data_IF_052819422910
#
_entry.id   IF_052819422910
#
_cell.length_a   1.000
_cell.length_b   1.000
_cell.length_c   1.000
_cell.angle_alpha   90.00
_cell.angle_beta   90.00
_cell.angle_gamma   90.00
#
_symmetry.space_group_name_H-M   'P 1'
#
loop_
_entity.id
_entity.type
_entity.pdbx_description
1 polymer ?
#
# COMPACT_ATOMS: atom_id res chain seq x y z
N UNK A 1 1.00 13.56 -8.26
CA UNK A 1 -0.12 12.38 -8.55
C UNK A 1 0.30 11.88 -7.06
N UNK A 2 -0.92 11.60 -6.01
CA UNK A 2 -0.39 11.06 -4.72
C UNK A 2 -0.70 9.73 -4.41
N UNK A 3 0.24 9.11 -3.82
CA UNK A 3 0.16 7.71 -3.18
C UNK A 3 0.00 7.70 -1.78
N UNK A 4 -0.25 7.16 -1.24
CA UNK A 4 -0.80 6.79 0.27
C UNK A 4 -0.46 5.70 0.33
N UNK A 5 0.73 5.38 1.50
CA UNK A 5 1.36 4.35 2.33
C UNK A 5 0.38 3.93 3.58
N UNK A 6 0.07 2.55 3.66
CA UNK A 6 -0.55 1.93 4.63
C UNK A 6 0.55 0.98 5.49
N UNK A 7 0.88 1.13 6.50
CA UNK A 7 1.65 0.19 6.66
C UNK A 7 1.53 -0.23 8.31
N UNK A 8 2.17 -0.80 9.29
CA UNK A 8 1.74 -1.19 10.53
C UNK A 8 2.48 -0.09 11.56
N UNK A 9 3.37 0.40 11.16
CA UNK A 9 4.22 1.85 12.10
C UNK A 9 4.76 2.83 10.78
N UNK A 10 5.52 3.72 11.46
CA UNK A 10 6.13 4.63 10.92
C UNK A 10 7.34 3.95 10.37
N UNK A 11 8.18 3.10 11.33
CA UNK A 11 9.86 2.42 10.39
C UNK A 11 8.98 1.80 9.38
N UNK A 12 8.27 0.81 9.44
CA UNK A 12 7.45 0.25 7.91
C UNK A 12 7.55 1.27 6.89
N UNK A 13 7.06 2.02 7.35
CA UNK A 13 6.40 3.28 6.25
C UNK A 13 8.02 3.98 5.83
N UNK A 14 8.62 4.01 6.21
CA UNK A 14 10.21 5.02 5.91
C UNK A 14 10.81 4.04 5.21
N UNK A 15 10.73 2.30 5.85
CA UNK A 15 11.31 1.78 4.70
C UNK A 15 11.09 1.60 3.47
N UNK A 16 9.77 1.80 3.14
CA UNK A 16 8.92 1.28 1.96
C UNK A 16 9.70 2.78 1.41
N UNK A 17 9.23 3.91 1.90
CA UNK A 17 9.74 5.14 1.49
C UNK A 17 11.19 5.72 1.06
N UNK A 18 11.60 4.77 1.51
CA UNK A 18 13.42 5.17 1.34
C UNK A 18 13.60 4.14 -0.04
N UNK A 19 12.95 2.47 -0.21
CA UNK A 19 13.46 1.66 -1.01
C UNK A 19 12.68 2.37 -3.04
N UNK A 20 11.64 2.64 -2.21
CA UNK A 20 10.53 3.32 -3.06
C UNK A 20 11.38 4.73 -3.57
N UNK A 21 12.42 5.83 -2.90
CA UNK A 21 12.77 6.84 -3.70
C UNK A 21 14.12 6.54 -4.25
N UNK A 22 14.71 5.53 -3.62
CA UNK A 22 16.23 4.77 -4.06
C UNK A 22 16.25 4.20 -5.55
N UNK A 23 14.44 3.75 -5.46
CA UNK A 23 14.01 3.21 -6.63
C UNK A 23 13.95 4.34 -8.01
N UNK A 24 14.18 5.48 -7.34
CA UNK A 24 13.89 6.99 -8.47
C UNK A 24 11.96 7.12 -8.34
N UNK A 25 11.09 6.89 -7.54
CA UNK A 25 9.66 6.71 -7.44
C UNK A 25 9.75 8.36 -6.47
N UNK A 26 9.05 8.93 -7.22
CA UNK A 26 8.46 10.30 -6.26
C UNK A 26 7.58 9.49 -4.89
N UNK A 27 7.98 9.47 -3.92
CA UNK A 27 7.04 9.30 -2.14
C UNK A 27 7.19 10.26 -1.71
N UNK A 28 6.36 11.33 -1.68
CA UNK A 28 6.59 12.09 -0.29
C UNK A 28 6.13 11.44 0.84
N UNK A 29 7.38 11.36 2.40
CA UNK A 29 7.59 10.87 3.36
C UNK A 29 5.85 10.75 4.25
N UNK A 30 5.08 11.76 4.31
CA UNK A 30 4.36 12.01 4.89
C UNK A 30 2.84 11.67 4.45
N UNK A 31 2.86 11.41 3.63
CA UNK A 31 1.62 10.30 3.25
C UNK A 31 1.95 8.93 3.78
N UNK A 32 1.65 8.88 4.80
CA UNK A 32 1.29 7.70 5.81
C UNK A 32 -0.01 7.57 6.65
N UNK A 33 -0.56 6.06 6.84
CA UNK A 33 -1.52 6.39 7.60
C UNK A 33 -1.21 4.53 8.40
N UNK A 34 -0.74 4.74 10.21
CA UNK A 34 -0.81 4.02 11.01
C UNK A 34 -1.99 2.85 11.34
N UNK A 35 -1.04 1.41 11.25
CA UNK A 35 -2.43 0.39 11.35
C UNK A 35 -2.52 0.40 12.62
N UNK A 36 -1.09 0.03 13.51
CA UNK A 36 -1.30 -0.73 14.76
C UNK A 36 -1.78 0.87 16.28
N UNK A 37 -1.99 1.85 15.34
CA UNK A 37 -2.31 2.90 16.83
C UNK A 37 -4.02 3.12 16.22
N UNK A 38 -4.46 2.84 15.36
CA UNK A 38 -5.88 3.59 14.59
C UNK A 38 -6.31 2.64 14.34
N UNK A 39 -8.13 2.76 13.98
CA UNK A 39 -8.94 1.88 14.11
C UNK A 39 -8.99 1.67 12.45
N UNK A 40 -9.64 0.83 11.84
CA UNK A 40 -10.14 0.32 10.26
C UNK A 40 -10.75 1.52 10.15
N UNK A 41 -12.21 1.59 11.17
CA UNK A 41 -12.91 2.91 10.61
C UNK A 41 -12.18 4.24 9.61
N UNK A 42 -11.09 4.62 10.99
CA UNK A 42 -10.33 5.90 11.10
C UNK A 42 -9.18 5.87 9.80
N UNK A 43 -8.67 4.68 9.41
CA UNK A 43 -8.03 4.04 8.49
C UNK A 43 -8.46 5.01 6.86
N UNK A 44 -9.91 3.83 7.03
CA UNK A 44 -11.09 4.27 5.64
C UNK A 44 -11.13 5.55 5.87
N UNK A 45 -10.92 6.40 6.61
CA UNK A 45 -11.98 7.98 6.94
C UNK A 45 -10.68 8.39 5.88
N UNK A 46 -9.30 8.48 6.44
CA UNK A 46 -8.20 9.41 6.01
C UNK A 46 -7.97 8.77 4.41
N UNK A 47 -8.32 7.48 4.22
CA UNK A 47 -7.67 7.30 3.07
C UNK A 47 -9.54 7.82 1.89
N UNK A 48 -10.39 8.05 2.44
CA UNK A 48 -11.46 8.66 2.11
C UNK A 48 -11.07 10.01 1.89
N UNK A 49 -10.39 10.77 2.63
CA UNK A 49 -10.36 12.40 2.80
C UNK A 49 -8.91 11.90 1.62
N UNK A 50 -8.22 11.77 1.66
CA UNK A 50 -7.21 11.58 1.15
C UNK A 50 -7.65 11.74 -0.81
N UNK A 51 -6.76 12.77 -1.56
CA UNK A 51 -6.92 12.42 -3.07
C UNK A 51 -5.83 11.27 -3.67
N UNK A 52 -5.50 10.14 -2.92
CA UNK A 52 -4.08 9.18 -3.29
C UNK A 52 -4.95 8.59 -4.58
N UNK A 53 -4.20 8.51 -5.42
CA UNK A 53 -5.21 7.83 -6.35
C UNK A 53 -4.14 6.15 -6.72
N UNK A 54 -3.21 6.20 -5.98
CA UNK A 54 -2.29 4.69 -5.68
C UNK A 54 -2.30 4.49 -4.05
N UNK A 55 -2.90 3.23 -3.37
CA UNK A 55 -2.59 3.11 -2.47
C UNK A 55 -1.25 1.59 -1.96
N UNK A 56 -0.69 1.78 -1.23
CA UNK A 56 0.07 0.85 -0.91
C UNK A 56 0.30 0.13 0.44
N UNK A 57 -0.24 -0.71 0.38
CA UNK A 57 -0.76 -1.55 1.65
C UNK A 57 0.67 -2.67 1.94
N UNK A 58 1.67 -2.53 2.97
CA UNK A 58 2.53 -3.41 3.25
C UNK A 58 1.69 -4.56 3.89
N UNK A 59 2.70 -5.84 3.49
CA UNK A 59 1.89 -7.05 4.07
C UNK A 59 2.32 -7.45 5.59
N UNK A 60 3.57 -6.44 6.48
CA UNK A 60 3.21 -6.53 7.80
C UNK A 60 1.91 -6.30 8.40
N UNK A 61 0.92 -5.61 7.49
CA UNK A 61 -0.24 -5.30 8.04
C UNK A 61 -1.19 -6.34 8.26
N UNK A 62 -1.57 -6.44 9.70
CA UNK A 62 -2.55 -7.41 9.51
C UNK A 62 -3.81 -7.97 8.80
N UNK A 63 -3.80 -9.27 8.38
CA UNK A 63 -4.75 -9.53 6.91
C UNK A 63 -5.92 -9.23 7.32
N UNK A 64 -6.89 -9.21 8.50
CA UNK A 64 -8.13 -9.13 8.67
C UNK A 64 -8.41 -7.78 8.61
N UNK A 65 -7.36 -7.08 8.81
CA UNK A 65 -7.33 -4.45 8.74
C UNK A 65 -7.39 -4.52 7.16
N UNK A 66 -6.15 -5.45 6.53
CA UNK A 66 -5.95 -5.34 5.19
C UNK A 66 -7.03 -5.19 3.88
N UNK A 67 -7.65 -6.50 4.16
CA UNK A 67 -8.82 -6.82 3.52
C UNK A 67 -10.22 -5.97 3.98
N UNK A 68 -10.35 -5.52 5.22
CA UNK A 68 -11.41 -4.80 5.91
C UNK A 68 -11.00 -3.54 5.39
N UNK A 69 -9.98 -2.51 4.93
CA UNK A 69 -9.28 -1.78 4.00
C UNK A 69 -9.85 -1.62 2.77
N UNK A 70 -9.51 -2.58 1.94
CA UNK A 70 -10.15 -2.99 0.65
C UNK A 70 -11.45 -3.15 0.32
N UNK A 71 -12.08 -4.30 1.14
CA UNK A 71 -13.53 -4.08 1.33
C UNK A 71 -14.72 -2.68 0.88
N UNK A 72 -14.14 -2.09 1.94
CA UNK A 72 -14.52 -0.46 2.47
C UNK A 72 -14.41 0.15 0.95
N UNK A 73 -13.15 0.07 0.54
CA UNK A 73 -13.14 1.60 -0.57
C UNK A 73 -13.48 0.23 -2.17
N UNK A 74 -14.03 -0.94 -2.10
CA UNK A 74 -14.30 -1.41 -3.15
C UNK A 74 -15.80 -0.70 -3.60
N UNK A 75 -16.50 -0.76 -2.93
CA UNK A 75 -17.90 0.55 -3.42
C UNK A 75 -17.70 1.96 -3.03
N UNK A 76 -16.63 2.63 -3.56
CA UNK A 76 -16.00 3.75 -4.11
C UNK A 76 -16.23 4.29 -5.29
N UNK A 77 -17.12 5.42 -5.41
CA UNK A 77 -16.84 5.83 -6.90
C UNK A 77 -15.44 6.19 -7.94
N UNK A 78 -14.41 6.55 -7.09
CA UNK A 78 -13.18 6.55 -7.20
C UNK A 78 -12.62 5.74 -6.45
N UNK A 79 -12.13 4.71 -6.89
CA UNK A 79 -11.14 4.01 -6.46
C UNK A 79 -9.83 3.84 -6.82
N UNK A 80 -8.74 3.75 -5.76
CA UNK A 80 -7.70 3.89 -5.93
C UNK A 80 -6.98 2.68 -6.01
N UNK A 81 -6.19 2.60 -7.04
CA UNK A 81 -4.54 1.65 -7.38
C UNK A 81 -4.43 1.05 -6.06
N UNK A 82 -4.72 -0.47 -5.74
CA UNK A 82 -3.95 -0.52 -4.12
C UNK A 82 -3.07 -1.67 -4.66
N UNK A 83 -2.46 -1.54 -4.29
CA UNK A 83 -0.99 -2.30 -4.55
C UNK A 83 -0.62 -3.58 -3.22
N UNK A 84 -0.25 -4.39 -2.83
CA UNK A 84 0.28 -4.92 -1.60
C UNK A 84 1.49 -5.14 -1.94
N UNK A 85 2.29 -4.77 -0.88
CA UNK A 85 3.82 -4.36 -0.95
C UNK A 85 4.67 -5.16 0.49
N UNK A 86 5.21 -6.58 -0.14
CA UNK A 86 6.04 -7.47 0.80
C UNK A 86 6.91 -7.81 0.27
N UNK A 87 7.63 -8.47 1.38
CA UNK A 87 9.05 -9.08 1.23
C UNK A 87 8.90 -10.42 0.63
N UNK A 88 9.84 -10.76 -0.54
CA UNK A 88 10.17 -12.23 -0.99
C UNK A 88 9.92 -13.36 0.20
N UNK A 89 10.69 -12.88 0.94
CA UNK A 89 10.98 -14.29 2.71
C UNK A 89 9.44 -14.15 3.21
N UNK A 90 8.56 -13.36 2.65
CA UNK A 90 7.03 -13.59 3.02
C UNK A 90 6.82 -15.13 2.52
N UNK A 91 6.28 -16.22 3.37
CA UNK A 91 5.97 -17.13 2.87
C UNK A 91 4.51 -16.89 2.78
N UNK A 92 4.05 -16.50 2.69
CA UNK A 92 2.69 -16.11 2.68
C UNK A 92 2.09 -15.56 1.58
N UNK A 93 3.19 -15.74 0.04
CA UNK A 93 2.32 -14.81 -0.76
C UNK A 93 1.16 -15.22 -1.65
N UNK A 94 0.69 -16.12 -1.27
CA UNK A 94 -0.43 -17.29 -1.86
C UNK A 94 -2.00 -17.14 -1.19
N UNK A 95 -1.55 -15.94 -0.44
CA UNK A 95 -3.10 -15.73 0.55
C UNK A 95 -3.45 -14.21 0.30
N UNK A 96 -2.13 -13.80 -0.31
CA UNK A 96 -2.17 -11.84 -0.60
C UNK A 96 -3.23 -11.65 -1.45
N UNK A 97 -3.23 -12.16 -2.41
CA UNK A 97 -4.28 -11.50 -3.59
C UNK A 97 -5.62 -12.28 -3.56
N UNK A 98 -5.85 -13.72 -3.10
CA UNK A 98 -7.34 -14.02 -2.88
C UNK A 98 -8.29 -13.24 -1.30
N UNK A 99 -6.83 -12.98 -0.60
CA UNK A 99 -7.57 -12.58 0.34
C UNK A 99 -8.02 -11.28 0.71
N UNK A 100 -7.19 -10.19 0.24
CA UNK A 100 -7.71 -8.49 0.32
C UNK A 100 -8.16 -8.11 -0.77
N UNK A 101 -8.17 -8.68 -2.04
CA UNK A 101 -9.12 -7.79 -3.03
C UNK A 101 -7.96 -6.72 -3.55
N UNK A 102 -6.52 -6.80 -3.82
CA UNK A 102 -5.71 -5.63 -4.01
C UNK A 102 -5.68 -6.03 -5.66
N UNK A 103 -5.08 -4.93 -6.23
CA UNK A 103 -4.91 -5.18 -7.27
C UNK A 103 -3.82 -5.85 -8.10
N UNK A 104 -2.90 -5.14 -7.24
CA UNK A 104 -1.59 -5.60 -7.59
C UNK A 104 -1.00 -6.02 -6.46
N UNK A 105 0.25 -7.08 -6.62
CA UNK A 105 1.21 -6.96 -5.87
C UNK A 105 2.83 -6.84 -6.04
N UNK A 106 3.42 -6.39 -5.57
CA UNK A 106 4.81 -6.06 -4.90
C UNK A 106 6.03 -6.56 -4.52
N UNK A 107 6.64 -7.01 -4.69
CA UNK A 107 7.28 -7.90 -3.91
C UNK A 107 8.78 -6.90 -3.43
N UNK A 108 9.24 -6.80 -2.35
CA UNK A 108 10.51 -6.55 -1.72
C UNK A 108 11.51 -7.19 -1.65
N UNK A 109 12.76 -6.80 -2.13
CA UNK A 109 13.45 -5.47 -2.25
C UNK A 109 12.66 -5.48 -3.86
N UNK A 110 12.43 -4.27 -3.83
CA UNK A 110 12.02 -3.92 -5.24
C UNK A 110 12.62 -4.28 -6.55
N UNK A 111 12.35 -5.02 -7.41
CA UNK A 111 12.59 -5.23 -8.50
C UNK A 111 11.82 -4.70 -10.10
N UNK A 112 12.70 -4.28 -11.05
CA UNK A 112 12.87 -3.82 -12.01
C UNK A 112 11.38 -3.90 -12.41
N UNK A 113 10.59 -5.17 -12.58
CA UNK A 113 8.96 -5.34 -12.70
C UNK A 113 8.22 -4.25 -12.44
N UNK A 114 8.56 -4.89 -10.65
CA UNK A 114 7.34 -3.73 -9.74
C UNK A 114 7.96 -2.34 -10.07
N UNK A 115 9.18 -1.39 -10.16
CA UNK A 115 9.42 -0.18 -10.13
C UNK A 115 8.71 0.05 -11.48
N UNK A 116 8.62 -0.67 -12.80
CA UNK A 116 7.68 -0.05 -13.71
C UNK A 116 6.32 -0.05 -13.43
N UNK A 117 5.82 -1.43 -12.85
CA UNK A 117 4.35 -1.09 -12.94
C UNK A 117 3.65 0.20 -11.18
N UNK A 118 4.79 0.65 -10.98
CA UNK A 118 4.78 1.28 -10.19
C UNK A 118 4.68 3.23 -10.75
N UNK A 119 5.32 3.07 -11.91
CA UNK A 119 5.72 3.79 -12.99
C UNK A 119 4.58 4.01 -13.84
N UNK A 120 4.03 3.02 -13.72
CA UNK A 120 2.75 2.93 -15.15
C UNK A 120 1.90 2.95 -14.15
N UNK A 121 1.39 2.94 -12.68
CA UNK A 121 0.58 3.44 -12.05
C UNK A 121 0.60 4.88 -11.65
N UNK A 122 1.55 5.70 -11.90
CA UNK A 122 1.80 7.23 -11.92
C UNK A 122 2.69 7.79 -10.77
N UNK A 123 3.11 6.59 -10.22
CA UNK A 123 4.76 7.05 -9.19
C UNK A 123 5.98 7.16 -9.92
N UNK A 124 6.43 8.48 -10.33
CA UNK A 124 7.18 9.42 -11.07
C UNK A 124 8.16 10.46 -10.42
#
# INVERSE_FOLDING_TARGET
MKALIIAPNQAKANELVRALQSAGLNMPGDNFIPTETIPLSEITARVNRSDANILLITTDVEPTKASGIVERLHYKAKRPRIFAVGSVTDTSPLQSRIHYGTDEEISFPLNSDGIARLKAAGLF
#
